data_IF_870009353239
#
_entry.id   IF_870009353239
#
_cell.length_a   1.000
_cell.length_b   1.000
_cell.length_c   1.000
_cell.angle_alpha   90.00
_cell.angle_beta   90.00
_cell.angle_gamma   90.00
#
_symmetry.space_group_name_H-M   'P 1'
#
loop_
_entity.id
_entity.type
_entity.pdbx_description
1 polymer ?
#
# COMPACT_ATOMS: atom_id res chain seq x y z
N UNK A 1 -35.47 39.24 -41.33
CA UNK A 1 -34.25 39.79 -40.43
C UNK A 1 -34.04 39.05 -39.42
N UNK A 2 -32.50 38.79 -39.36
CA UNK A 2 -32.02 37.72 -38.67
C UNK A 2 -31.95 37.14 -37.75
N UNK A 3 -32.11 35.89 -37.64
CA UNK A 3 -31.87 34.71 -36.42
C UNK A 3 -31.08 35.77 -35.05
N UNK A 4 -31.71 34.97 -34.16
CA UNK A 4 -30.44 35.11 -33.04
C UNK A 4 -31.00 33.91 -32.02
N UNK A 5 -30.19 32.50 -32.24
CA UNK A 5 -30.10 31.17 -31.63
C UNK A 5 -28.93 31.45 -30.60
N UNK A 6 -29.09 31.52 -29.29
CA UNK A 6 -28.03 31.52 -28.13
C UNK A 6 -27.87 30.19 -28.09
N UNK A 7 -26.88 29.83 -28.48
CA UNK A 7 -26.27 28.45 -28.14
C UNK A 7 -25.56 28.20 -26.53
N UNK A 8 -26.59 27.97 -25.75
CA UNK A 8 -25.76 27.96 -24.48
C UNK A 8 -24.70 26.48 -24.87
N UNK A 9 -23.78 26.28 -24.44
CA UNK A 9 -22.43 25.17 -24.33
C UNK A 9 -22.85 25.17 -23.39
N UNK A 10 -23.36 24.12 -22.45
CA UNK A 10 -22.70 22.95 -21.49
C UNK A 10 -21.12 23.02 -21.61
N UNK A 11 -20.49 23.32 -21.35
CA UNK A 11 -18.81 22.91 -21.10
C UNK A 11 -19.23 22.19 -19.47
N UNK A 12 -19.59 20.92 -19.97
CA UNK A 12 -19.55 19.86 -18.84
C UNK A 12 -17.94 19.93 -18.54
N UNK A 13 -17.46 20.45 -17.31
CA UNK A 13 -16.28 20.32 -16.69
C UNK A 13 -15.85 18.89 -16.47
N UNK A 14 -15.86 17.87 -17.20
CA UNK A 14 -15.39 16.39 -17.04
C UNK A 14 -14.69 16.74 -15.19
N UNK A 15 -15.03 16.36 -14.47
CA UNK A 15 -14.62 16.44 -13.18
C UNK A 15 -13.27 14.96 -13.40
N UNK A 16 -12.29 15.52 -13.62
CA UNK A 16 -11.25 14.50 -13.31
C UNK A 16 -11.09 13.60 -11.58
N UNK A 17 -11.39 12.83 -11.39
CA UNK A 17 -11.23 11.91 -10.46
C UNK A 17 -10.01 12.22 -9.76
N UNK A 18 -9.95 12.94 -8.41
CA UNK A 18 -8.72 13.18 -8.13
C UNK A 18 -8.43 11.64 -7.28
N UNK A 19 -6.79 11.64 -6.79
CA UNK A 19 -6.20 10.50 -6.22
C UNK A 19 -6.85 9.78 -4.91
N UNK A 20 -7.76 10.43 -4.10
CA UNK A 20 -8.93 9.90 -3.27
C UNK A 20 -9.75 9.50 -3.82
N UNK A 21 -10.52 10.03 -5.28
CA UNK A 21 -11.73 8.82 -5.22
C UNK A 21 -10.64 7.34 -6.43
N UNK A 22 -9.90 7.86 -6.71
CA UNK A 22 -8.86 6.17 -7.45
C UNK A 22 -8.67 5.59 -6.27
N UNK A 23 -8.46 6.13 -5.02
CA UNK A 23 -7.97 5.32 -3.79
C UNK A 23 -9.32 4.41 -3.51
N UNK A 24 -10.28 5.11 -3.47
CA UNK A 24 -11.90 4.68 -3.27
C UNK A 24 -11.92 3.80 -4.52
N UNK A 25 -11.90 3.85 -5.12
CA UNK A 25 -12.02 2.80 -6.53
C UNK A 25 -11.02 1.38 -6.10
N UNK A 26 -10.27 2.12 -5.79
CA UNK A 26 -9.15 1.00 -6.13
C UNK A 26 -9.86 -0.22 -4.59
N UNK A 27 -9.60 0.81 -3.36
CA UNK A 27 -10.28 -0.78 -2.74
C UNK A 27 -11.41 -0.90 -2.77
N UNK A 28 -13.15 -0.21 -3.18
CA UNK A 28 -13.95 -1.09 -3.46
C UNK A 28 -14.01 -1.99 -4.50
N UNK A 29 -13.00 -1.79 -5.74
CA UNK A 29 -12.75 -3.20 -6.51
C UNK A 29 -11.46 -3.97 -6.82
N UNK A 30 -10.72 -3.70 -5.87
CA UNK A 30 -9.95 -4.64 -5.97
C UNK A 30 -9.68 -5.38 -5.03
N UNK A 31 -10.36 -6.59 -5.11
CA UNK A 31 -10.37 -8.08 -4.10
C UNK A 31 -9.30 -8.66 -3.92
N UNK A 32 -8.60 -9.15 -4.81
CA UNK A 32 -7.36 -9.53 -4.39
C UNK A 32 -6.13 -8.90 -6.19
N UNK A 33 -4.87 -8.87 -5.66
CA UNK A 33 -4.18 -8.15 -6.51
C UNK A 33 -2.95 -8.82 -5.76
N UNK A 34 -2.10 -8.86 -6.88
CA UNK A 34 -0.39 -9.23 -6.82
C UNK A 34 0.37 -7.92 -7.97
N UNK A 35 1.83 -7.88 -7.06
CA UNK A 35 2.91 -7.16 -7.88
C UNK A 35 4.34 -7.67 -7.62
N UNK A 36 4.65 -7.10 -8.79
CA UNK A 36 6.57 -6.94 -7.71
C UNK A 36 6.63 -5.38 -7.56
N UNK A 37 7.37 -5.23 -6.28
CA UNK A 37 7.69 -4.30 -5.78
C UNK A 37 9.29 -4.05 -5.93
N UNK A 38 9.82 -2.78 -5.66
CA UNK A 38 11.09 -2.39 -5.01
C UNK A 38 11.09 -1.05 -4.66
N UNK A 39 11.54 -1.27 -3.18
CA UNK A 39 11.63 -0.56 -2.07
C UNK A 39 12.91 0.33 -1.66
N UNK A 40 12.63 1.59 -1.50
CA UNK A 40 13.55 2.15 -1.47
C UNK A 40 14.06 3.29 0.01
N UNK A 41 14.51 2.84 0.66
CA UNK A 41 14.56 3.81 1.96
C UNK A 41 15.22 5.09 1.87
N UNK A 42 15.51 6.26 2.27
CA UNK A 42 16.04 7.27 2.12
C UNK A 42 16.10 7.73 4.02
N UNK A 43 17.47 8.20 4.29
CA UNK A 43 17.46 9.14 5.53
C UNK A 43 17.15 10.31 4.99
N UNK A 44 16.83 11.67 5.81
CA UNK A 44 16.69 13.14 6.17
C UNK A 44 17.36 13.75 5.66
N UNK A 45 18.43 13.60 4.81
CA UNK A 45 19.46 14.25 4.04
C UNK A 45 18.95 13.86 2.16
N UNK A 46 18.57 12.71 1.90
CA UNK A 46 18.20 12.12 0.69
C UNK A 46 19.27 10.65 0.62
N UNK A 47 19.87 10.46 1.27
CA UNK A 47 21.03 9.43 1.16
C UNK A 47 20.28 8.02 0.84
N UNK A 48 20.25 7.32 0.32
CA UNK A 48 19.70 5.54 0.53
C UNK A 48 20.62 4.76 1.54
N UNK A 49 19.47 4.39 2.52
CA UNK A 49 20.13 3.80 3.74
C UNK A 49 19.88 2.17 3.29
N UNK A 50 18.90 1.62 2.35
CA UNK A 50 18.02 0.94 2.05
C UNK A 50 17.34 0.29 0.92
N UNK A 51 17.59 -0.42 0.11
CA UNK A 51 17.17 -0.89 -1.17
C UNK A 51 16.65 -2.03 -0.96
N UNK A 52 14.87 -2.49 -1.40
CA UNK A 52 14.75 -3.67 -1.00
C UNK A 52 13.77 -4.11 -2.38
N UNK A 53 14.00 -5.08 -2.54
CA UNK A 53 12.27 -6.08 -3.75
C UNK A 53 11.89 -7.29 -3.22
N UNK A 54 11.10 -7.47 -4.14
CA UNK A 54 10.05 -8.91 -4.15
C UNK A 54 8.74 -8.58 -4.70
N UNK A 55 8.24 -9.36 -4.14
CA UNK A 55 6.36 -9.62 -4.71
C UNK A 55 5.71 -9.80 -3.57
N UNK A 56 4.20 -8.66 -4.32
CA UNK A 56 3.23 -8.42 -2.72
C UNK A 56 1.91 -9.43 -3.51
N UNK A 57 1.18 -10.04 -2.34
CA UNK A 57 -0.12 -10.03 -3.03
C UNK A 57 -0.56 -9.82 -1.88
N UNK A 58 -2.39 -9.26 -2.24
CA UNK A 58 -3.23 -9.22 -1.12
C UNK A 58 -4.68 -10.58 -1.43
N UNK A 59 -5.50 -10.45 -0.39
CA UNK A 59 -6.63 -10.85 -0.70
C UNK A 59 -7.49 -10.37 0.42
N UNK A 60 -8.39 -9.33 0.04
CA UNK A 60 -9.82 -8.68 0.97
C UNK A 60 -10.65 -9.88 1.35
N UNK A 61 -10.92 -9.78 2.59
CA UNK A 61 -10.60 -8.66 4.02
C UNK A 61 -9.17 -9.32 4.50
N UNK A 62 -8.05 -8.36 4.74
CA UNK A 62 -7.03 -8.79 5.60
C UNK A 62 -6.09 -9.75 5.67
N UNK A 63 -6.06 -10.32 3.94
CA UNK A 63 -4.95 -10.95 3.91
C UNK A 63 -4.24 -10.20 3.11
N UNK A 64 -2.45 -10.89 3.59
CA UNK A 64 -1.28 -10.32 2.03
C UNK A 64 -0.15 -11.00 2.08
N UNK A 65 0.30 -11.19 1.40
CA UNK A 65 1.86 -11.80 1.79
C UNK A 65 3.16 -10.82 0.70
N UNK A 66 4.15 -10.76 1.54
CA UNK A 66 5.17 -9.91 0.78
C UNK A 66 6.06 -10.96 0.80
N UNK A 67 7.02 -11.41 -0.45
CA UNK A 67 8.13 -11.86 -0.09
C UNK A 67 9.19 -11.20 -0.79
N UNK A 68 10.26 -10.70 0.19
CA UNK A 68 11.12 -9.60 -0.06
C UNK A 68 12.27 -11.07 -0.41
N UNK A 69 13.17 -10.66 -1.61
CA UNK A 69 14.07 -11.27 -2.22
C UNK A 69 15.62 -10.52 -2.25
N UNK A 70 15.88 -9.72 -2.03
CA UNK A 70 17.15 -8.90 -1.67
C UNK A 70 16.73 -7.87 -1.08
N UNK A 71 18.16 -7.48 -0.38
CA UNK A 71 19.64 -8.06 0.17
C UNK A 71 19.06 -9.14 0.96
N UNK A 72 18.12 -9.11 1.66
CA UNK A 72 17.92 -10.46 2.59
C UNK A 72 16.77 -10.52 2.23
N UNK A 73 16.38 -12.10 2.45
CA UNK A 73 15.69 -12.81 2.30
C UNK A 73 13.72 -12.98 3.61
N UNK A 74 12.93 -12.21 2.98
CA UNK A 74 11.78 -11.61 4.26
C UNK A 74 10.83 -12.27 3.55
N UNK A 75 9.53 -12.42 4.50
CA UNK A 75 8.24 -13.32 4.43
C UNK A 75 7.48 -12.35 5.59
N UNK A 76 6.51 -11.60 4.99
CA UNK A 76 5.55 -11.06 5.63
C UNK A 76 3.92 -11.58 5.14
N UNK A 77 3.22 -12.04 6.39
CA UNK A 77 2.42 -12.87 5.84
C UNK A 77 1.18 -12.51 6.69
N UNK A 78 0.15 -11.41 6.43
CA UNK A 78 -0.81 -11.33 6.96
C UNK A 78 -2.07 -12.51 7.03
N UNK A 79 -2.55 -13.45 7.50
CA UNK A 79 -3.69 -14.59 7.55
C UNK A 79 -5.12 -14.26 7.36
N UNK A 80 -5.23 -12.92 7.94
CA UNK A 80 -6.86 -12.31 8.40
C UNK A 80 -6.70 -12.06 10.09
N UNK A 81 -6.22 -12.93 10.71
CA UNK A 81 -6.04 -13.00 11.99
C UNK A 81 -4.57 -12.42 13.08
N UNK A 82 -3.66 -13.09 12.41
CA UNK A 82 -2.18 -12.57 12.73
C UNK A 82 -1.44 -12.47 11.58
N UNK A 83 -0.25 -11.65 12.11
CA UNK A 83 1.09 -10.98 11.36
C UNK A 83 1.87 -12.06 11.62
N UNK A 84 2.62 -12.56 10.45
CA UNK A 84 4.04 -13.27 10.13
C UNK A 84 4.82 -12.94 9.86
N UNK A 85 6.42 -12.65 10.56
CA UNK A 85 7.21 -12.33 9.91
C UNK A 85 8.20 -13.15 9.93
N UNK A 86 8.54 -13.55 8.85
CA UNK A 86 9.83 -14.56 8.92
C UNK A 86 11.36 -14.31 8.62
N UNK A 87 12.02 -13.99 9.02
CA UNK A 87 13.71 -13.33 8.63
C UNK A 87 14.10 -14.80 8.71
N UNK A 88 14.49 -14.87 6.91
CA UNK A 88 14.83 -16.73 6.80
C UNK A 88 16.71 -16.51 7.17
N UNK A 89 17.50 -15.42 7.01
CA UNK A 89 18.79 -15.51 7.24
C UNK A 89 19.08 -15.39 9.15
N UNK A 90 17.74 -15.29 10.06
CA UNK A 90 17.70 -15.57 11.34
C UNK A 90 17.44 -16.91 11.73
N UNK A 91 16.91 -17.49 10.90
CA UNK A 91 15.77 -18.44 10.89
C UNK A 91 14.38 -18.23 12.22
N UNK A 92 14.30 -16.86 12.23
CA UNK A 92 13.75 -16.12 13.20
C UNK A 92 11.96 -15.84 12.88
N UNK A 93 11.02 -16.46 13.24
CA UNK A 93 9.50 -16.01 12.65
C UNK A 93 8.88 -15.23 14.45
N UNK A 94 8.88 -14.00 13.72
CA UNK A 94 8.03 -12.78 14.78
C UNK A 94 6.20 -12.94 14.75
N UNK A 95 5.76 -13.46 15.60
CA UNK A 95 4.43 -13.54 15.07
C UNK A 95 3.63 -12.17 16.37
N UNK A 96 2.24 -11.69 15.50
CA UNK A 96 1.67 -10.25 16.20
C UNK A 96 0.25 -11.01 16.02
N UNK A 97 -1.00 -10.56 16.90
CA UNK A 97 -2.08 -9.72 16.37
C UNK A 97 -2.36 -8.63 15.05
N UNK A 98 -3.10 -9.10 13.83
CA UNK A 98 -3.14 -8.38 12.91
C UNK A 98 -3.44 -6.68 13.27
N UNK A 99 -4.61 -6.97 14.07
CA UNK A 99 -5.46 -5.59 14.76
C UNK A 99 -4.18 -4.44 15.17
N UNK A 100 -3.17 -4.89 16.14
CA UNK A 100 -2.35 -3.99 16.34
C UNK A 100 -1.53 -2.94 15.64
N UNK A 101 -1.12 -3.68 14.08
CA UNK A 101 -0.16 -3.74 13.25
C UNK A 101 -0.76 -2.77 12.17
N UNK A 102 -2.02 -2.70 11.76
CA UNK A 102 -2.20 -2.29 10.94
C UNK A 102 -2.02 -0.63 10.38
N UNK A 103 -2.03 0.06 11.83
CA UNK A 103 -0.99 1.34 11.43
C UNK A 103 0.63 1.43 10.75
N UNK A 104 1.39 0.38 11.09
CA UNK A 104 2.84 0.19 11.16
C UNK A 104 3.25 -0.28 9.58
N UNK A 105 2.38 -0.77 8.63
CA UNK A 105 3.06 -1.48 7.33
C UNK A 105 2.37 -0.67 6.03
N UNK A 106 2.87 -0.53 4.98
CA UNK A 106 2.56 -0.60 3.79
C UNK A 106 1.72 -1.40 3.25
N UNK A 107 1.97 -2.71 3.52
CA UNK A 107 1.10 -3.99 3.60
C UNK A 107 -0.48 -4.05 3.77
N UNK A 108 -0.29 -3.55 5.44
CA UNK A 108 -1.58 -3.58 6.20
C UNK A 108 -2.74 -2.16 5.63
N UNK A 109 -2.18 -1.47 5.02
CA UNK A 109 -3.01 -0.38 4.29
C UNK A 109 -3.53 -0.65 3.32
N UNK A 110 -2.48 -1.56 2.36
CA UNK A 110 -2.99 -2.04 1.34
C UNK A 110 -3.99 -3.17 1.42
N UNK A 111 -4.18 -3.97 2.12
CA UNK A 111 -5.19 -4.80 2.41
C UNK A 111 -6.25 -4.72 3.53
N UNK A 112 -5.97 -4.00 4.19
CA UNK A 112 -6.98 -3.53 5.57
C UNK A 112 -8.49 -3.22 4.60
N UNK A 113 -9.35 -3.39 5.91
CA UNK A 113 -10.93 -3.18 4.67
C UNK A 113 -11.07 -1.54 4.69
N UNK A 114 -12.50 -1.33 4.11
CA UNK A 114 -12.50 -0.05 3.54
C UNK A 114 -12.45 1.04 4.60
N UNK A 115 -12.05 0.49 5.78
CA UNK A 115 -11.76 1.58 6.94
C UNK A 115 -10.25 2.59 6.70
N UNK A 116 -9.71 2.98 5.13
CA UNK A 116 -8.56 3.97 5.89
C UNK A 116 -8.96 4.79 5.88
N UNK A 117 -10.17 5.24 5.89
CA UNK A 117 -10.77 6.70 6.57
C UNK A 117 -10.82 6.45 8.12
N UNK A 118 -11.10 5.95 8.88
CA UNK A 118 -11.43 5.26 9.74
C UNK A 118 -9.68 5.74 10.39
N UNK A 119 -8.53 5.42 10.04
CA UNK A 119 -7.78 5.44 10.28
C UNK A 119 -6.57 7.52 9.80
N UNK A 120 -7.27 7.69 8.65
CA UNK A 120 -6.24 8.37 8.17
C UNK A 120 -7.29 9.61 7.71
N UNK A 121 -6.92 11.11 7.29
CA UNK A 121 -7.42 11.77 6.67
C UNK A 121 -6.84 11.81 5.19
N UNK A 122 -7.84 12.11 4.51
CA UNK A 122 -7.18 11.84 3.02
C UNK A 122 -7.35 13.09 2.14
N UNK A 123 -6.66 13.19 1.54
CA UNK A 123 -6.64 14.74 0.62
C UNK A 123 -6.17 14.22 -0.69
N UNK A 124 -6.56 15.03 -1.64
CA UNK A 124 -5.93 15.09 -3.04
C UNK A 124 -4.52 15.69 -2.90
N UNK A 125 -3.82 15.38 -4.01
CA UNK A 125 -2.32 15.73 -3.78
C UNK A 125 -1.73 16.57 -5.61
N UNK A 126 -2.88 16.46 -6.25
CA UNK A 126 -2.37 16.96 -7.52
C UNK A 126 -1.72 16.03 -8.31
N UNK A 127 -1.62 16.08 -9.53
CA UNK A 127 -1.15 15.04 -10.30
C UNK A 127 0.26 15.18 -10.79
N UNK A 128 1.47 14.68 -10.43
CA UNK A 128 2.51 14.30 -10.84
C UNK A 128 3.41 13.22 -11.48
N UNK A 129 4.24 13.37 -12.82
CA UNK A 129 4.88 12.60 -13.12
C UNK A 129 3.86 11.53 -13.95
N UNK A 130 2.50 12.00 -14.36
CA UNK A 130 1.56 11.07 -14.78
C UNK A 130 0.72 10.25 -13.98
N UNK A 131 0.89 11.03 -12.46
CA UNK A 131 0.23 10.03 -11.62
C UNK A 131 -0.18 11.05 -10.83
N UNK A 132 -1.88 10.58 -10.38
CA UNK A 132 -2.64 10.50 -9.97
C UNK A 132 -2.37 10.59 -8.11
N UNK A 133 -2.02 11.92 -7.64
CA UNK A 133 -1.76 11.77 -5.83
C UNK A 133 -2.60 11.74 -4.84
N UNK A 134 -2.51 10.99 -4.10
CA UNK A 134 -3.18 11.38 -2.93
C UNK A 134 -2.06 11.93 -2.04
N UNK A 135 -2.92 12.58 -0.11
CA UNK A 135 -2.01 12.28 0.77
C UNK A 135 -2.97 11.63 1.89
N UNK A 136 -2.48 10.65 2.56
CA UNK A 136 -3.20 10.02 4.01
C UNK A 136 -2.50 10.18 5.13
N UNK A 137 -2.65 11.06 5.76
CA UNK A 137 -2.53 11.69 7.04
C UNK A 137 -2.97 10.76 8.30
N UNK A 138 -2.25 10.06 8.80
CA UNK A 138 -2.63 9.44 10.49
C UNK A 138 -3.77 10.70 10.98
N UNK A 139 -4.93 9.60 11.89
CA UNK A 139 -5.74 10.78 12.66
C UNK A 139 -5.09 10.75 14.49
N UNK A 140 -4.44 9.65 14.27
CA UNK A 140 -3.85 9.33 15.62
C UNK A 140 -2.52 9.68 15.73
N UNK A 141 -1.74 10.11 16.78
CA UNK A 141 -0.48 10.05 16.78
C UNK A 141 0.77 9.16 17.18
N UNK A 142 -0.20 7.75 17.77
CA UNK A 142 0.42 6.56 17.76
C UNK A 142 1.31 5.37 16.58
N UNK A 143 1.41 6.49 15.57
CA UNK A 143 1.95 5.78 14.25
C UNK A 143 3.45 6.04 13.75
N UNK A 144 3.85 5.34 13.04
CA UNK A 144 5.67 5.37 12.49
C UNK A 144 5.66 5.87 12.21
N UNK A 145 4.37 6.42 11.31
CA UNK A 145 4.21 7.14 9.96
C UNK A 145 4.02 8.62 10.15
N UNK A 146 4.30 9.59 10.16
CA UNK A 146 3.57 11.02 9.56
C UNK A 146 2.54 11.61 8.38
N UNK A 147 3.06 10.73 7.72
CA UNK A 147 2.47 11.03 5.92
C UNK A 147 2.44 9.37 5.15
N UNK A 148 1.82 9.45 4.41
CA UNK A 148 1.61 8.27 3.37
C UNK A 148 1.35 9.14 2.07
N UNK A 149 2.01 8.69 1.05
CA UNK A 149 0.87 9.46 -0.17
C UNK A 149 1.18 8.29 -1.29
N UNK A 150 0.06 8.25 -2.08
CA UNK A 150 0.01 7.14 -2.96
C UNK A 150 -0.29 7.72 -4.46
N UNK A 151 -0.32 7.47 -5.23
CA UNK A 151 0.18 7.94 -6.51
C UNK A 151 -0.29 6.89 -7.58
N UNK A 152 -1.63 7.11 -8.17
CA UNK A 152 -1.88 6.43 -9.54
C UNK A 152 -1.94 6.64 -10.72
N UNK A 153 -2.14 5.45 -11.43
CA UNK A 153 -2.02 5.63 -13.41
C UNK A 153 -3.44 5.09 -13.62
N UNK A 154 -5.16 5.68 -13.42
CA UNK A 154 -5.65 5.29 -14.15
C UNK A 154 -6.38 4.30 -12.59
N UNK A 155 -6.80 2.87 -12.23
CA UNK A 155 -7.11 2.24 -11.46
C UNK A 155 -6.15 1.45 -10.82
N UNK A 156 -4.61 1.74 -11.61
CA UNK A 156 -3.74 1.02 -10.38
C UNK A 156 -2.58 2.20 -9.55
N UNK A 157 -2.53 1.26 -8.30
CA UNK A 157 -1.61 1.96 -7.68
C UNK A 157 0.04 1.49 -8.13
N UNK A 158 0.67 2.58 -8.54
CA UNK A 158 2.37 2.75 -9.09
C UNK A 158 3.25 2.82 -8.00
N UNK A 159 2.48 3.86 -7.42
CA UNK A 159 4.12 4.03 -6.32
C UNK A 159 3.28 4.61 -5.07
N UNK A 160 3.85 4.31 -3.76
CA UNK A 160 3.76 5.07 -2.09
C UNK A 160 4.99 5.64 -1.95
N UNK A 161 4.68 6.58 -1.08
CA UNK A 161 5.65 7.55 -0.39
C UNK A 161 5.27 7.66 0.94
N UNK A 162 6.40 6.72 1.84
CA UNK A 162 5.95 6.84 3.40
C UNK A 162 7.08 7.44 3.79
N UNK A 163 6.54 8.74 4.98
CA UNK A 163 7.32 9.44 5.62
C UNK A 163 7.28 9.66 7.21
N UNK A 164 8.18 9.02 7.71
CA UNK A 164 8.28 8.98 9.14
C UNK A 164 8.43 10.19 9.78
N UNK A 165 8.29 9.76 11.26
CA UNK A 165 8.17 11.17 12.51
C UNK A 165 10.16 11.43 12.40
N UNK A 166 11.30 10.48 12.28
CA UNK A 166 12.50 10.78 11.82
C UNK A 166 12.99 11.27 10.82
N UNK A 167 12.01 11.57 9.60
CA UNK A 167 12.57 12.60 8.43
C UNK A 167 13.55 11.00 7.56
N UNK A 168 12.92 9.65 7.62
CA UNK A 168 13.51 8.97 6.89
C UNK A 168 12.34 9.03 5.83
N UNK A 169 11.95 8.37 4.17
CA UNK A 169 11.43 8.39 3.31
C UNK A 169 11.92 7.00 2.75
N UNK A 170 10.49 6.33 2.62
CA UNK A 170 10.41 5.07 1.76
C UNK A 170 9.58 5.22 0.72
N UNK A 171 10.20 5.13 -0.15
CA UNK A 171 9.41 4.77 -1.70
C UNK A 171 9.02 3.65 -2.16
N UNK A 172 8.19 3.20 -2.11
CA UNK A 172 7.77 1.63 -2.86
C UNK A 172 6.85 1.68 -4.18
N UNK A 173 7.60 1.10 -4.88
CA UNK A 173 7.19 1.18 -6.81
C UNK A 173 7.21 0.04 -6.72
N UNK A 174 5.46 0.08 -7.51
CA UNK A 174 4.75 -1.13 -7.97
C UNK A 174 5.02 -1.37 -9.41
N UNK A 175 5.44 -2.68 -9.89
CA UNK A 175 5.25 -3.05 -11.25
C UNK A 175 4.68 -4.03 -11.42
N UNK A 176 4.08 -4.58 -12.78
CA UNK A 176 3.62 -5.71 -12.71
C UNK A 176 2.12 -6.31 -12.46
N UNK A 177 1.50 -5.07 -11.81
CA UNK A 177 0.32 -5.09 -11.10
C UNK A 177 -0.82 -5.79 -11.55
N UNK A 178 -1.43 -6.69 -11.02
CA UNK A 178 -2.90 -7.37 -11.85
C UNK A 178 -3.89 -7.44 -10.58
N UNK A 179 -4.57 -6.86 -11.19
CA UNK A 179 -6.24 -6.60 -10.55
C UNK A 179 -6.94 -7.67 -10.34
N UNK A 180 -7.64 -8.06 -9.32
CA UNK A 180 -8.32 -9.02 -9.25
C UNK A 180 -8.12 -10.99 -9.87
N UNK A 181 -6.53 -11.19 -9.83
CA UNK A 181 -6.18 -12.39 -10.09
C UNK A 181 -6.82 -13.47 -9.03
N UNK A 182 -6.84 -14.81 -10.12
CA UNK A 182 -7.04 -15.81 -9.20
C UNK A 182 -5.64 -16.25 -8.16
N UNK A 183 -6.08 -15.99 -6.63
CA UNK A 183 -4.89 -16.50 -6.09
C UNK A 183 -5.47 -17.88 -4.83
N UNK A 184 -4.36 -18.80 -5.03
CA UNK A 184 -4.84 -20.03 -4.06
C UNK A 184 -4.83 -19.20 -2.32
N UNK A 185 -5.77 -19.75 -1.74
CA UNK A 185 -6.14 -18.92 -0.18
C UNK A 185 -4.78 -19.83 0.61
N UNK A 186 -4.01 -20.87 0.10
CA UNK A 186 -2.74 -21.69 0.70
C UNK A 186 -1.61 -20.56 0.27
N UNK A 187 -1.86 -19.25 -0.54
CA UNK A 187 -0.50 -18.58 -0.38
C UNK A 187 -0.13 -17.55 1.24
N UNK A 188 -1.58 -17.30 1.43
CA UNK A 188 -2.05 -16.29 2.62
C UNK A 188 -1.66 -17.25 4.06
N UNK A 189 -1.15 -18.71 3.84
CA UNK A 189 -1.28 -19.25 5.25
C UNK A 189 0.30 -19.27 5.50
N UNK A 190 0.64 -19.20 6.46
CA UNK A 190 2.37 -19.14 6.53
C UNK A 190 2.27 -20.24 8.08
N UNK A 191 3.57 -21.52 7.60
CA UNK A 191 3.52 -22.54 8.96
C UNK A 191 5.63 -21.96 9.06
N UNK A 192 5.37 -21.97 10.33
CA UNK A 192 6.82 -21.73 11.09
C UNK A 192 7.80 -22.83 10.37
N UNK A 193 9.30 -22.44 9.74
CA UNK A 193 10.04 -24.04 9.09
C UNK A 193 10.50 -24.72 10.21
N UNK A 194 10.66 -26.29 10.18
CA UNK A 194 11.10 -26.40 11.41
C UNK A 194 12.46 -25.93 11.86
N UNK A 195 12.52 -26.30 13.09
CA UNK A 195 13.83 -25.28 13.90
C UNK A 195 13.81 -23.92 13.98
N UNK A 196 12.95 -22.93 13.63
CA UNK A 196 12.79 -21.55 13.16
C UNK A 196 12.44 -21.59 14.80
N UNK A 197 13.28 -20.11 15.74
CA UNK A 197 13.33 -19.33 17.03
C UNK A 197 11.81 -18.82 16.50
N UNK A 198 10.44 -18.88 17.43
CA UNK A 198 8.88 -18.31 16.81
C UNK A 198 9.21 -17.48 18.06
N UNK A 199 8.91 -15.90 18.18
CA UNK A 199 8.26 -15.03 19.02
C UNK A 199 7.14 -13.96 18.87
N UNK A 200 6.66 -14.36 19.74
CA UNK A 200 5.19 -13.10 20.18
C UNK A 200 3.94 -14.52 20.43
N UNK A 201 3.06 -14.00 20.02
CA UNK A 201 1.76 -14.69 20.54
C UNK A 201 0.47 -14.95 19.54
#
# INVERSE_FOLDING_TARGET
MRLLFLLFALVASAAHAGGVDRLKAFIAGARTAQADFVQTVSDKNGRITQQASGQMAFARPGKFRWDYNAPYEQVIVGDGAKLWLYDIDLDQVTVKPLGDVIAGTPAALLAGDNAIEKYFSLKNAGESDGLEWLDATPKNRDTTFERIRMGFKGDALVQMELFDQFGQHTTLKLTHFVRNPSIAPSRFKFTPPKGADVIGE
#
